data_IF_813278800051
#
_entry.id   IF_813278800051
#
_cell.length_a   1.000
_cell.length_b   1.000
_cell.length_c   1.000
_cell.angle_alpha   90.00
_cell.angle_beta   90.00
_cell.angle_gamma   90.00
#
_symmetry.space_group_name_H-M   'P 1'
#
loop_
_entity.id
_entity.type
_entity.pdbx_description
1 polymer ?
#
# COMPACT_ATOMS: atom_id res chain seq x y z
N UNK A 1 47.99 17.51 -37.26
CA UNK A 1 46.57 17.51 -36.01
C UNK A 1 47.03 17.97 -34.69
N UNK A 2 46.94 18.65 -34.02
CA UNK A 2 46.92 18.72 -32.49
C UNK A 2 45.62 17.63 -31.55
N UNK A 3 46.40 16.77 -31.07
CA UNK A 3 45.36 15.97 -29.95
C UNK A 3 44.89 16.73 -29.03
N UNK A 4 44.37 17.65 -28.74
CA UNK A 4 43.50 17.88 -27.67
C UNK A 4 43.12 17.04 -26.59
N UNK A 5 44.44 17.26 -25.72
CA UNK A 5 44.16 16.04 -24.65
C UNK A 5 43.42 17.02 -23.26
N UNK A 6 41.92 15.80 -23.48
CA UNK A 6 40.81 16.17 -22.40
C UNK A 6 41.69 16.36 -21.21
N UNK A 7 41.31 17.29 -20.25
CA UNK A 7 41.90 17.91 -19.14
C UNK A 7 41.52 17.09 -18.26
N UNK A 8 42.30 16.79 -16.71
CA UNK A 8 42.23 15.49 -15.88
C UNK A 8 41.03 15.93 -14.94
N UNK A 9 41.00 17.04 -14.33
CA UNK A 9 39.73 17.48 -14.20
C UNK A 9 38.46 17.13 -14.84
N UNK A 10 38.35 17.44 -16.01
CA UNK A 10 37.20 17.13 -16.71
C UNK A 10 36.71 15.11 -17.09
N UNK A 11 38.18 14.66 -16.82
CA UNK A 11 37.80 13.22 -16.92
C UNK A 11 37.26 12.72 -15.45
N UNK A 12 37.72 13.30 -14.32
CA UNK A 12 37.12 13.31 -12.88
C UNK A 12 36.11 13.73 -12.86
N UNK A 13 35.43 14.27 -12.91
CA UNK A 13 33.77 14.83 -13.29
C UNK A 13 33.07 14.16 -14.31
N UNK A 14 33.49 13.43 -15.30
CA UNK A 14 33.04 12.55 -16.11
C UNK A 14 32.68 11.45 -14.85
N UNK A 15 34.29 11.03 -14.34
CA UNK A 15 33.57 9.28 -13.84
C UNK A 15 32.91 9.69 -12.72
N UNK A 16 32.72 10.52 -12.02
CA UNK A 16 32.10 11.46 -10.66
C UNK A 16 30.55 11.22 -10.92
N UNK A 17 30.06 11.80 -12.48
CA UNK A 17 28.81 11.91 -12.94
C UNK A 17 28.52 10.26 -13.41
N UNK A 18 29.38 9.65 -14.30
CA UNK A 18 28.78 7.99 -13.91
C UNK A 18 28.97 7.12 -12.86
N UNK A 19 29.47 7.24 -11.84
CA UNK A 19 29.54 6.74 -10.38
C UNK A 19 27.87 7.16 -9.42
N UNK A 20 28.00 8.57 -9.69
CA UNK A 20 26.39 8.89 -9.31
C UNK A 20 25.39 8.52 -9.99
N UNK A 21 25.08 8.35 -11.10
CA UNK A 21 24.06 7.55 -12.29
C UNK A 21 24.51 6.28 -12.07
N UNK A 22 25.12 5.92 -12.09
CA UNK A 22 25.15 3.98 -10.99
C UNK A 22 24.60 4.15 -10.13
N UNK A 23 24.69 4.59 -9.36
CA UNK A 23 24.12 4.51 -7.50
C UNK A 23 22.81 4.86 -7.71
N UNK A 24 22.45 6.10 -8.03
CA UNK A 24 20.93 6.27 -8.92
C UNK A 24 20.54 4.75 -9.35
N UNK A 25 20.77 4.80 -10.55
CA UNK A 25 20.29 3.52 -10.85
C UNK A 25 20.01 1.81 -10.16
N UNK A 26 20.88 1.73 -9.34
CA UNK A 26 21.28 1.34 -8.03
C UNK A 26 19.80 0.77 -6.88
N UNK A 27 19.97 2.35 -6.73
CA UNK A 27 19.09 2.36 -5.63
C UNK A 27 17.60 2.64 -6.02
N UNK A 28 17.68 2.81 -7.18
CA UNK A 28 16.01 2.67 -7.76
C UNK A 28 15.84 0.88 -7.95
N UNK A 29 16.81 0.58 -8.27
CA UNK A 29 17.12 -1.50 -8.65
C UNK A 29 16.07 -1.72 -7.55
N UNK A 30 16.80 -1.25 -6.02
CA UNK A 30 16.77 -2.09 -4.63
C UNK A 30 15.12 -1.55 -4.05
N UNK A 31 14.79 -0.13 -4.26
CA UNK A 31 12.99 0.10 -4.72
C UNK A 31 12.37 -0.57 -4.99
N UNK A 32 12.56 -1.03 -5.83
CA UNK A 32 11.53 -2.09 -7.43
C UNK A 32 11.43 -3.31 -6.70
N UNK A 33 12.53 -3.29 -6.28
CA UNK A 33 13.22 -5.33 -5.79
C UNK A 33 11.67 -6.14 -5.07
N UNK A 34 11.63 -7.02 -5.79
CA UNK A 34 10.19 -8.02 -5.35
C UNK A 34 10.90 -8.52 -4.18
N UNK A 35 9.81 -8.76 -3.62
CA UNK A 35 10.37 -9.36 -1.42
C UNK A 35 9.67 -10.73 -1.68
N UNK A 36 9.62 -11.42 -2.39
CA UNK A 36 9.30 -12.86 -2.26
C UNK A 36 9.49 -13.64 -1.37
N UNK A 37 9.27 -14.32 -0.89
CA UNK A 37 9.64 -15.46 0.11
C UNK A 37 9.81 -16.54 -0.58
N UNK A 38 11.19 -16.98 0.02
CA UNK A 38 11.49 -18.70 -0.62
C UNK A 38 10.79 -19.59 -0.83
N UNK A 39 9.54 -19.59 0.10
CA UNK A 39 8.69 -20.83 0.60
C UNK A 39 7.08 -20.26 0.62
N UNK A 40 6.03 -20.50 -0.13
CA UNK A 40 4.92 -20.21 0.91
C UNK A 40 4.84 -20.32 2.41
N UNK A 41 4.45 -19.63 3.38
CA UNK A 41 3.96 -19.83 4.74
C UNK A 41 2.97 -20.59 5.23
N UNK A 42 2.90 -21.52 5.75
CA UNK A 42 1.76 -22.53 6.07
C UNK A 42 0.78 -22.01 6.63
N UNK A 43 -0.45 -21.82 6.11
CA UNK A 43 -1.81 -21.58 6.71
C UNK A 43 -1.72 -21.00 8.42
N UNK A 44 -1.76 -20.17 8.77
CA UNK A 44 -2.22 -19.63 10.33
C UNK A 44 -3.01 -20.13 10.43
N UNK A 45 -2.92 -21.00 12.30
CA UNK A 45 -4.13 -21.40 12.55
C UNK A 45 -5.30 -20.80 12.60
N UNK A 46 -6.49 -21.22 12.07
CA UNK A 46 -8.02 -20.78 11.89
C UNK A 46 -8.48 -20.02 10.73
N UNK A 47 -6.73 -19.76 9.92
CA UNK A 47 -7.04 -19.70 8.31
C UNK A 47 -6.96 -20.89 7.43
N UNK A 48 -7.66 -20.62 6.36
CA UNK A 48 -7.34 -21.72 5.02
C UNK A 48 -6.84 -20.96 4.06
N UNK A 49 -5.58 -21.38 3.93
CA UNK A 49 -4.46 -20.89 2.50
C UNK A 49 -5.68 -21.02 0.90
N UNK A 50 -5.36 -19.34 0.69
CA UNK A 50 -6.38 -19.67 -1.20
C UNK A 50 -5.04 -18.91 -1.99
N UNK A 51 -5.60 -19.16 -3.22
CA UNK A 51 -4.86 -18.74 -4.52
C UNK A 51 -5.62 -18.07 -5.24
N UNK A 52 -5.46 -16.84 -5.78
CA UNK A 52 -6.75 -15.96 -6.19
C UNK A 52 -5.79 -15.93 -7.70
N UNK A 53 -6.46 -16.24 -8.83
CA UNK A 53 -5.95 -15.91 -10.10
C UNK A 53 -6.28 -14.60 -10.56
N UNK A 54 -5.31 -13.98 -11.01
CA UNK A 54 -5.68 -12.50 -12.00
C UNK A 54 -5.83 -12.46 -13.16
N UNK A 55 -5.81 -11.24 -13.59
CA UNK A 55 -5.99 -11.62 -15.14
C UNK A 55 -4.59 -11.38 -15.92
N UNK A 56 -3.66 -10.99 -15.10
CA UNK A 56 -2.27 -11.10 -15.47
C UNK A 56 -1.37 -12.28 -15.16
N UNK A 57 -2.01 -13.61 -15.14
CA UNK A 57 -1.81 -14.62 -14.79
C UNK A 57 -0.64 -14.87 -13.82
N UNK A 58 -0.27 -13.91 -12.74
CA UNK A 58 0.08 -14.16 -11.74
C UNK A 58 -1.12 -14.12 -10.57
N UNK A 59 -0.20 -15.74 -9.83
CA UNK A 59 -1.52 -15.61 -8.83
C UNK A 59 -0.54 -14.79 -7.45
N UNK A 60 -2.19 -14.72 -6.49
CA UNK A 60 -2.16 -13.74 -5.31
C UNK A 60 -2.70 -14.73 -4.32
N UNK A 61 -1.53 -15.14 -3.38
CA UNK A 61 -1.46 -15.64 -2.44
C UNK A 61 -2.21 -15.16 -1.36
N UNK A 62 -3.00 -15.90 -0.54
CA UNK A 62 -3.95 -15.50 0.71
C UNK A 62 -4.45 -16.71 1.39
N UNK A 63 -4.58 -15.64 2.57
CA UNK A 63 -5.09 -16.37 4.01
C UNK A 63 -6.70 -15.83 4.34
N UNK A 64 -7.70 -16.74 4.32
CA UNK A 64 -9.23 -16.60 4.19
C UNK A 64 -9.82 -17.06 5.80
N UNK A 65 -9.98 -16.50 6.26
CA UNK A 65 -11.37 -16.89 7.92
C UNK A 65 -12.54 -16.20 7.52
N UNK A 66 -13.45 -17.57 7.65
CA UNK A 66 -14.72 -17.64 7.29
C UNK A 66 -15.18 -16.86 8.93
N UNK A 67 -16.46 -16.04 8.14
CA UNK A 67 -17.40 -15.09 8.92
C UNK A 67 -18.76 -16.47 9.10
N UNK A 68 -19.06 -15.34 10.65
CA UNK A 68 -20.68 -15.72 10.85
C UNK A 68 -21.63 -14.67 10.49
N UNK A 69 -21.29 -13.24 10.05
CA UNK A 69 -22.23 -12.63 10.03
C UNK A 69 -22.35 -12.50 8.39
N UNK A 70 -22.77 -11.37 7.50
CA UNK A 70 -23.17 -10.78 6.48
C UNK A 70 -22.62 -9.99 5.92
N UNK A 71 -20.95 -9.78 6.58
CA UNK A 71 -19.97 -9.01 5.58
C UNK A 71 -18.63 -9.67 5.53
N UNK A 72 -17.51 -8.95 4.73
CA UNK A 72 -16.21 -9.81 4.21
C UNK A 72 -15.47 -8.57 4.06
N UNK A 73 -14.32 -8.77 4.88
CA UNK A 73 -13.29 -7.61 4.58
C UNK A 73 -11.74 -8.30 3.70
N UNK A 74 -11.19 -7.19 2.91
CA UNK A 74 -10.02 -7.62 2.12
C UNK A 74 -8.97 -6.21 2.97
N UNK A 75 -7.71 -7.23 3.51
CA UNK A 75 -7.01 -6.35 4.05
C UNK A 75 -5.65 -6.33 3.26
N UNK A 76 -4.95 -5.48 3.13
CA UNK A 76 -3.70 -5.11 2.54
C UNK A 76 -2.39 -4.10 3.25
N UNK A 77 -1.75 -5.21 3.17
CA UNK A 77 -0.10 -4.61 3.81
C UNK A 77 0.22 -3.72 3.10
N UNK A 78 1.45 -3.26 4.10
CA UNK A 78 2.12 -2.08 3.46
C UNK A 78 3.52 -2.96 2.56
N UNK A 79 4.34 -1.54 1.84
CA UNK A 79 5.28 -2.28 1.05
C UNK A 79 6.10 -2.73 2.00
N UNK A 80 6.85 -4.35 1.52
CA UNK A 80 7.70 -4.66 2.03
C UNK A 80 7.65 -5.50 3.39
N UNK A 81 6.38 -5.80 3.15
CA UNK A 81 5.18 -6.55 4.20
C UNK A 81 5.11 -7.88 3.78
N UNK A 82 4.29 -8.75 4.14
CA UNK A 82 3.24 -9.45 4.06
C UNK A 82 2.04 -9.90 4.32
N UNK A 83 0.74 -10.47 4.32
CA UNK A 83 -0.39 -10.59 4.70
C UNK A 83 -0.03 -11.35 6.47
N UNK A 84 1.12 -11.43 6.67
CA UNK A 84 1.38 -11.63 8.22
C UNK A 84 1.17 -10.62 9.14
N UNK A 85 1.56 -9.02 8.83
CA UNK A 85 1.27 -7.91 9.13
C UNK A 85 -0.54 -7.90 9.42
N UNK A 86 -1.08 -8.53 8.51
CA UNK A 86 -2.69 -8.09 8.38
C UNK A 86 -3.76 -9.36 9.82
N UNK A 87 -2.53 -9.83 10.33
CA UNK A 87 -2.96 -11.11 10.83
C UNK A 87 -3.87 -10.84 11.85
N UNK A 88 -3.31 -9.92 12.75
CA UNK A 88 -3.96 -9.66 14.01
C UNK A 88 -5.33 -8.86 14.05
N UNK A 89 -5.16 -7.84 13.24
CA UNK A 89 -6.42 -7.43 12.47
C UNK A 89 -7.44 -8.13 12.21
N UNK A 90 -6.91 -9.20 11.29
CA UNK A 90 -8.05 -10.14 10.57
C UNK A 90 -8.14 -10.94 11.87
N UNK A 91 -8.03 -11.30 12.47
CA UNK A 91 -8.44 -12.16 13.96
C UNK A 91 -9.74 -11.46 14.43
N UNK A 92 -9.24 -10.03 15.06
CA UNK A 92 -10.14 -9.02 15.55
C UNK A 92 -11.26 -8.95 14.84
N UNK A 93 -10.89 -8.64 13.83
CA UNK A 93 -12.63 -8.92 12.88
C UNK A 93 -13.41 -10.22 12.58
N UNK A 94 -12.32 -11.27 12.67
CA UNK A 94 -13.21 -12.79 12.31
C UNK A 94 -13.96 -12.89 13.99
N UNK A 95 -13.46 -12.17 14.79
CA UNK A 95 -14.03 -12.49 16.14
C UNK A 95 -15.43 -12.03 16.04
N UNK A 96 -15.22 -10.76 15.49
CA UNK A 96 -16.61 -9.66 15.51
C UNK A 96 -17.79 -10.10 14.14
N UNK A 97 -17.38 -11.17 13.80
CA UNK A 97 -18.18 -11.88 12.59
C UNK A 97 -17.68 -12.15 11.11
N UNK A 98 -16.69 -10.98 11.31
CA UNK A 98 -16.27 -10.72 9.92
C UNK A 98 -15.56 -11.98 8.74
N UNK A 99 -15.84 -12.16 7.56
CA UNK A 99 -15.75 -13.15 6.72
C UNK A 99 -14.08 -12.18 6.52
N UNK A 100 -12.93 -12.70 6.77
CA UNK A 100 -11.48 -11.96 6.08
C UNK A 100 -10.81 -12.30 5.17
N UNK A 101 -10.29 -11.69 3.82
CA UNK A 101 -9.22 -12.12 3.38
C UNK A 101 -8.37 -11.27 3.86
N UNK A 102 -6.62 -11.85 3.99
CA UNK A 102 -5.61 -11.40 3.53
C UNK A 102 -5.10 -11.75 2.53
N UNK A 103 -4.42 -11.02 2.04
CA UNK A 103 -3.49 -11.13 0.68
C UNK A 103 -2.19 -10.96 1.06
N UNK A 104 -1.14 -11.15 0.18
CA UNK A 104 0.25 -10.81 -0.07
C UNK A 104 0.11 -10.11 -1.67
N UNK A 105 0.18 -8.24 -1.35
CA UNK A 105 0.54 -7.84 -2.59
C UNK A 105 1.60 -8.42 -4.12
N UNK A 106 1.00 -8.71 -5.66
CA UNK A 106 2.36 -8.41 -6.31
C UNK A 106 3.65 -8.30 -5.46
N UNK A 107 4.77 -9.09 -5.96
CA UNK A 107 6.29 -8.92 -5.69
C UNK A 107 6.46 -8.87 -3.94
N UNK A 108 5.55 -9.42 -3.07
CA UNK A 108 5.72 -9.44 -1.54
C UNK A 108 5.05 -10.99 -1.38
N UNK A 109 5.89 -11.53 -0.05
CA UNK A 109 5.34 -13.13 0.68
C UNK A 109 5.74 -13.84 -0.33
N UNK A 110 4.34 -14.44 -0.76
CA UNK A 110 3.95 -15.33 -1.44
C UNK A 110 3.68 -15.50 -3.17
N UNK A 111 3.46 -14.09 -3.37
CA UNK A 111 2.22 -13.30 -4.79
C UNK A 111 3.72 -12.91 -5.36
N UNK A 112 4.23 -13.81 -6.86
CA UNK A 112 5.22 -13.24 -7.78
C UNK A 112 5.05 -12.37 -8.16
N UNK A 113 6.14 -11.39 -8.87
CA UNK A 113 5.80 -10.22 -9.31
C UNK A 113 7.44 -9.97 -10.11
N UNK A 114 7.49 -9.74 -11.02
CA UNK A 114 8.99 -9.06 -11.84
C UNK A 114 9.59 -7.93 -10.99
N UNK A 115 9.04 -6.54 -10.52
CA UNK A 115 9.02 -5.67 -9.40
C UNK A 115 7.47 -5.69 -8.45
N UNK A 116 8.18 -4.59 -7.88
CA UNK A 116 7.09 -3.88 -6.94
C UNK A 116 6.54 -2.18 -7.68
N UNK A 117 5.41 -2.24 -7.90
CA UNK A 117 5.12 -1.01 -9.25
C UNK A 117 4.32 -0.31 -8.20
N UNK A 118 4.73 -0.09 -7.13
CA UNK A 118 4.07 1.47 -5.79
C UNK A 118 2.63 1.76 -5.96
N UNK A 119 1.64 0.79 -6.39
CA UNK A 119 0.12 0.57 -6.59
C UNK A 119 -0.22 0.13 -7.85
N UNK A 120 0.46 -0.01 -8.97
CA UNK A 120 -0.37 -0.28 -10.62
C UNK A 120 -0.56 -1.56 -10.73
N UNK A 121 0.39 -2.55 -10.16
CA UNK A 121 0.01 -4.70 -10.19
C UNK A 121 -0.66 -4.87 -9.26
N UNK A 122 -0.45 -3.75 -8.32
CA UNK A 122 -0.75 -4.58 -6.67
C UNK A 122 -2.21 -3.95 -6.67
N UNK A 123 -2.77 -2.81 -7.45
CA UNK A 123 -4.44 -2.63 -7.67
C UNK A 123 -4.93 -3.80 -8.51
N UNK A 124 -4.47 -4.19 -9.82
CA UNK A 124 -4.61 -5.98 -10.12
C UNK A 124 -5.17 -6.48 -9.00
N UNK A 125 -4.14 -7.07 -8.08
CA UNK A 125 -4.43 -7.99 -7.04
C UNK A 125 -5.45 -7.35 -6.25
N UNK A 126 -5.67 -6.47 -6.05
CA UNK A 126 -7.09 -5.93 -5.16
C UNK A 126 -8.49 -6.05 -5.81
N UNK A 127 -8.13 -5.57 -7.53
CA UNK A 127 -9.33 -6.35 -8.16
C UNK A 127 -9.85 -7.53 -8.14
N UNK A 128 -8.53 -8.68 -8.31
CA UNK A 128 -9.07 -9.87 -8.44
C UNK A 128 -9.40 -10.56 -6.80
N UNK A 129 -8.78 -9.75 -5.92
CA UNK A 129 -9.32 -10.33 -4.73
C UNK A 129 -10.45 -9.86 -4.29
N UNK A 130 -11.03 -8.64 -4.42
CA UNK A 130 -12.46 -8.16 -4.16
C UNK A 130 -13.36 -9.16 -5.15
N UNK A 131 -13.30 -9.40 -6.48
CA UNK A 131 -14.07 -10.54 -7.04
C UNK A 131 -14.39 -11.45 -6.47
N UNK A 132 -12.89 -12.18 -6.20
CA UNK A 132 -12.91 -13.68 -5.58
C UNK A 132 -13.88 -13.44 -4.42
N UNK A 133 -13.49 -12.47 -3.13
CA UNK A 133 -14.29 -12.26 -2.23
C UNK A 133 -15.67 -12.13 -2.42
N UNK A 134 -16.20 -11.61 -3.30
CA UNK A 134 -17.76 -10.92 -3.84
C UNK A 134 -18.38 -12.71 -4.12
N UNK A 135 -17.49 -13.37 -5.33
CA UNK A 135 -17.92 -14.83 -5.23
C UNK A 135 -17.82 -15.44 -4.51
N UNK A 136 -17.27 -15.73 -3.43
CA UNK A 136 -17.31 -15.95 -2.09
C UNK A 136 -18.24 -15.87 -0.85
N UNK A 137 -18.65 -14.53 -1.13
CA UNK A 137 -19.64 -13.87 -0.04
C UNK A 137 -20.53 -13.09 -0.72
N UNK A 138 -21.61 -13.76 -1.94
CA UNK A 138 -22.10 -12.81 -2.58
C UNK A 138 -23.06 -11.59 -1.91
N UNK A 139 -23.29 -12.11 -0.82
CA UNK A 139 -24.59 -11.55 0.06
C UNK A 139 -23.79 -10.15 0.98
N UNK A 140 -22.65 -10.41 1.04
CA UNK A 140 -21.75 -9.57 2.33
C UNK A 140 -21.60 -8.26 1.70
N UNK A 141 -21.80 -7.41 2.58
CA UNK A 141 -21.15 -6.24 2.55
C UNK A 141 -19.37 -6.20 2.77
N UNK A 142 -19.08 -5.62 1.79
CA UNK A 142 -17.85 -5.73 1.70
C UNK A 142 -16.89 -4.11 2.45
N UNK A 143 -15.66 -4.57 2.90
CA UNK A 143 -14.88 -3.36 3.14
C UNK A 143 -13.31 -3.81 3.01
N UNK A 144 -12.58 -2.54 3.27
CA UNK A 144 -11.19 -2.98 2.36
C UNK A 144 -10.03 -2.25 3.82
N UNK A 145 -9.61 -2.63 4.21
CA UNK A 145 -8.46 -2.21 5.51
C UNK A 145 -6.92 -1.95 4.23
N UNK A 146 -6.28 -0.83 4.16
CA UNK A 146 -5.27 -0.62 3.24
C UNK A 146 -3.56 -0.37 4.36
N UNK A 147 -2.60 -0.50 4.01
CA UNK A 147 -1.87 0.34 4.68
C UNK A 147 -0.94 0.28 3.68
N UNK A 148 -0.31 2.26 3.75
CA UNK A 148 0.53 2.49 3.29
C UNK A 148 0.63 1.91 1.35
N UNK A 149 1.67 1.06 0.88
CA UNK A 149 0.75 1.18 -0.51
C UNK A 149 -0.43 -0.21 -0.84
N UNK A 150 -0.64 -1.08 -0.07
CA UNK A 150 -2.14 -1.23 0.29
C UNK A 150 -3.43 -0.28 0.39
N UNK A 151 -3.30 0.82 1.22
CA UNK A 151 -4.22 1.63 0.66
C UNK A 151 -3.72 2.30 -0.79
N UNK A 152 -2.33 3.06 -1.31
CA UNK A 152 -2.47 3.44 -2.46
C UNK A 152 -2.93 2.46 -3.20
N UNK A 153 -3.02 0.93 -3.55
CA UNK A 153 -3.46 -0.10 -4.46
C UNK A 153 -4.70 0.21 -4.13
N UNK A 154 -5.57 0.18 -3.23
CA UNK A 154 -7.10 -0.22 -3.38
C UNK A 154 -7.25 1.45 -4.34
N UNK A 155 -6.89 2.63 -3.76
CA UNK A 155 -7.04 3.79 -4.71
C UNK A 155 -7.09 3.88 -5.85
N UNK A 156 -5.76 3.21 -6.08
CA UNK A 156 -5.23 3.08 -7.66
C UNK A 156 -5.86 2.29 -8.54
N UNK A 157 -6.79 1.44 -8.13
CA UNK A 157 -7.72 0.26 -8.57
C UNK A 157 -8.42 1.18 -9.80
N UNK A 158 -8.77 0.28 -10.89
CA UNK A 158 -9.57 0.86 -11.91
C UNK A 158 -10.71 -0.39 -11.99
N UNK A 159 -12.06 -0.25 -12.10
CA UNK A 159 -12.96 -1.12 -12.10
C UNK A 159 -12.81 -2.42 -10.80
N UNK A 160 -12.64 -1.80 -9.93
CA UNK A 160 -12.68 -2.94 -8.61
C UNK A 160 -14.25 -2.40 -8.08
N UNK A 161 -14.52 -3.84 -7.70
CA UNK A 161 -15.69 -4.27 -7.16
C UNK A 161 -16.14 -3.29 -6.11
N UNK A 162 -17.17 -2.30 -6.32
CA UNK A 162 -16.76 -1.13 -5.05
C UNK A 162 -17.41 -1.57 -3.50
N UNK A 163 -16.38 -1.31 -3.05
CA UNK A 163 -16.73 -1.62 -1.40
C UNK A 163 -17.93 -0.83 -0.46
N UNK A 164 -18.39 -1.26 0.19
CA UNK A 164 -19.50 -0.70 1.54
C UNK A 164 -18.32 0.65 2.60
N UNK A 165 -17.11 0.54 2.45
CA UNK A 165 -16.27 0.92 3.69
C UNK A 165 -14.87 1.01 3.16
N UNK A 166 -14.42 1.70 3.26
CA UNK A 166 -12.73 1.90 3.12
C UNK A 166 -11.91 2.53 4.64
N UNK A 167 -10.93 1.67 4.95
CA UNK A 167 -9.93 2.14 5.87
C UNK A 167 -8.68 2.32 4.82
N UNK A 168 -7.86 3.53 5.12
CA UNK A 168 -6.84 4.29 4.59
C UNK A 168 -6.27 4.47 5.49
N UNK A 169 -5.01 3.88 5.82
CA UNK A 169 -3.88 4.02 6.96
C UNK A 169 -2.50 4.23 6.41
N UNK A 170 -1.96 5.39 6.50
CA UNK A 170 -0.74 5.90 6.60
C UNK A 170 -0.28 5.68 4.75
N UNK A 171 -1.53 6.14 3.86
CA UNK A 171 -1.04 6.31 3.09
C UNK A 171 -0.92 7.73 2.29
N UNK A 172 0.34 7.14 1.44
CA UNK A 172 1.16 8.18 0.51
C UNK A 172 0.24 9.15 -0.64
N UNK A 173 -0.15 10.70 -0.66
CA UNK A 173 -1.00 11.13 -1.95
C UNK A 173 -0.38 10.52 -3.16
N UNK A 174 1.36 10.61 -3.49
CA UNK A 174 1.87 10.51 -4.64
C UNK A 174 2.76 9.83 -4.27
N UNK A 175 3.69 9.38 -5.26
CA UNK A 175 4.91 8.78 -4.96
C UNK A 175 5.90 9.59 -5.52
N UNK A 176 5.61 10.61 -5.65
CA UNK A 176 6.71 12.12 -5.57
C UNK A 176 6.85 12.55 -4.00
N UNK A 177 6.21 12.81 -3.20
CA UNK A 177 5.60 12.77 -1.97
C UNK A 177 6.47 11.56 -1.46
N UNK A 178 5.81 10.52 -1.24
CA UNK A 178 6.29 9.20 -0.36
C UNK A 178 7.67 8.99 -1.10
N UNK A 179 8.63 9.41 -1.99
CA UNK A 179 10.27 8.92 -2.14
C UNK A 179 10.93 10.11 -1.32
N UNK A 180 10.26 11.43 -1.63
CA UNK A 180 10.74 12.88 -1.18
C UNK A 180 11.41 12.55 0.44
N UNK A 181 9.90 12.17 0.99
CA UNK A 181 9.60 12.30 2.65
C UNK A 181 11.12 11.16 2.86
N UNK A 182 11.36 10.00 2.19
CA UNK A 182 11.68 9.00 2.85
C UNK A 182 13.65 9.38 2.39
N UNK A 183 13.88 10.26 1.40
CA UNK A 183 15.06 10.52 1.04
C UNK A 183 15.39 11.91 2.29
N UNK A 184 14.18 12.90 2.50
CA UNK A 184 14.45 13.79 3.52
C UNK A 184 15.14 13.47 4.90
N UNK A 185 14.51 12.35 5.27
CA UNK A 185 14.86 12.07 6.66
C UNK A 185 16.58 11.48 6.45
N UNK A 186 16.27 11.34 5.46
CA UNK A 186 18.32 10.70 5.22
C UNK A 186 19.39 11.77 4.55
N UNK A 187 19.01 12.48 3.90
CA UNK A 187 19.96 13.74 2.95
C UNK A 187 19.06 15.01 3.32
N UNK A 188 17.83 15.56 3.94
CA UNK A 188 17.34 16.65 3.95
C UNK A 188 17.22 17.51 2.69
N UNK A 189 18.09 18.52 2.54
CA UNK A 189 17.81 19.50 1.66
C UNK A 189 17.91 18.76 0.06
N UNK A 190 18.65 17.87 0.11
CA UNK A 190 19.32 17.08 -1.58
C UNK A 190 17.92 16.40 -1.60
N UNK A 191 17.24 16.13 -0.62
CA UNK A 191 16.08 14.85 -1.12
C UNK A 191 15.41 15.23 -2.67
N UNK A 192 14.60 16.66 -2.59
CA UNK A 192 13.78 17.00 -3.84
C UNK A 192 14.31 16.78 -5.34
N UNK A 193 16.02 17.00 -5.31
CA UNK A 193 16.45 16.68 -6.61
C UNK A 193 16.41 15.56 -6.97
N UNK A 194 17.18 14.65 -6.31
CA UNK A 194 17.51 13.59 -6.28
C UNK A 194 16.04 12.37 -6.30
N UNK A 195 14.88 12.75 -5.27
CA UNK A 195 13.46 12.08 -5.85
C UNK A 195 12.91 11.94 -7.34
N UNK A 196 13.44 13.01 -7.49
CA UNK A 196 12.87 13.58 -9.19
C UNK A 196 13.90 12.29 -10.32
N UNK A 197 15.40 12.57 -10.01
CA UNK A 197 16.21 11.60 -10.44
C UNK A 197 15.56 10.03 -10.27
N UNK A 198 15.38 9.20 -8.96
CA UNK A 198 15.47 7.95 -9.03
C UNK A 198 13.76 8.58 -10.00
N UNK A 199 12.97 9.05 -9.80
CA UNK A 199 11.54 8.64 -10.62
C UNK A 199 11.48 8.82 -11.76
N UNK A 200 12.71 9.42 -12.28
CA UNK A 200 12.77 9.75 -13.91
C UNK A 200 13.66 8.23 -14.48
N UNK A 201 13.78 6.79 -13.44
CA UNK A 201 13.53 5.90 -13.71
C UNK A 201 12.30 4.42 -13.99
N UNK A 202 11.51 5.51 -13.34
CA UNK A 202 10.07 4.13 -13.73
C UNK A 202 9.76 4.41 -15.09
N UNK A 203 9.52 5.53 -15.93
CA UNK A 203 9.19 4.98 -17.33
C UNK A 203 10.57 4.04 -18.00
N UNK A 204 11.43 3.98 -17.59
CA UNK A 204 12.52 3.49 -18.34
C UNK A 204 12.11 2.13 -17.82
N UNK A 205 12.05 1.60 -16.48
CA UNK A 205 12.49 0.35 -16.23
C UNK A 205 10.50 -0.65 -16.16
N UNK A 206 9.78 0.17 -16.04
CA UNK A 206 8.43 -0.07 -15.49
C UNK A 206 7.08 0.29 -16.83
N UNK A 207 7.49 0.60 -17.68
CA UNK A 207 6.68 1.97 -18.60
C UNK A 207 5.67 2.17 -17.74
N UNK A 208 5.86 3.08 -16.53
CA UNK A 208 5.41 3.49 -15.42
C UNK A 208 5.81 5.02 -15.36
N UNK A 209 4.71 6.57 -15.40
CA UNK A 209 4.74 7.62 -15.46
C UNK A 209 4.02 7.83 -13.76
N UNK A 210 5.55 9.01 -13.44
CA UNK A 210 4.81 8.89 -12.09
C UNK A 210 3.63 9.74 -11.87
N UNK A 211 3.32 10.28 -12.90
CA UNK A 211 1.62 11.11 -13.00
C UNK A 211 0.81 9.70 -13.13
N UNK A 212 0.53 8.70 -12.36
CA UNK A 212 0.06 7.09 -12.75
C UNK A 212 -0.06 6.76 -11.19
N UNK A 213 1.20 7.47 -10.36
CA UNK A 213 1.16 6.91 -9.17
C UNK A 213 0.51 7.83 -7.68
N UNK A 214 -0.41 8.68 -8.50
CA UNK A 214 -0.91 10.13 -7.14
C UNK A 214 -2.24 9.23 -7.11
N UNK A 215 -2.39 8.89 -5.79
CA UNK A 215 -3.80 8.20 -5.45
C UNK A 215 -4.58 9.57 -4.51
N UNK A 216 -4.01 10.65 -4.50
CA UNK A 216 -4.79 12.04 -3.96
C UNK A 216 -5.95 12.43 -5.32
N UNK A 217 -5.34 12.15 -6.77
CA UNK A 217 -5.84 12.40 -7.89
C UNK A 217 -7.14 11.43 -7.87
N UNK A 218 -7.56 10.20 -7.44
CA UNK A 218 -8.11 9.34 -7.46
C UNK A 218 -9.41 9.22 -6.45
N UNK A 219 -8.89 9.85 -5.20
CA UNK A 219 -9.59 10.06 -4.09
C UNK A 219 -11.50 10.47 -4.08
N UNK A 220 -11.69 11.41 -5.29
CA UNK A 220 -13.07 11.73 -5.83
C UNK A 220 -13.60 10.89 -6.22
N UNK A 221 -13.14 9.42 -6.41
CA UNK A 221 -13.97 8.49 -7.04
C UNK A 221 -14.44 7.89 -6.11
N UNK A 222 -14.07 7.55 -4.92
CA UNK A 222 -14.64 7.20 -3.25
C UNK A 222 -15.38 7.86 -2.81
N UNK A 223 -16.92 7.22 -3.45
CA UNK A 223 -18.32 7.53 -2.68
C UNK A 223 -18.99 6.93 -1.85
N UNK A 224 -17.95 6.12 -0.91
CA UNK A 224 -18.25 5.42 0.06
C UNK A 224 -17.96 5.93 1.20
N UNK A 225 -18.23 5.63 3.10
CA UNK A 225 -17.41 6.32 3.88
C UNK A 225 -16.02 5.49 3.80
N UNK A 226 -15.20 6.39 4.39
CA UNK A 226 -13.70 6.37 4.19
C UNK A 226 -13.37 7.07 5.58
N UNK A 227 -12.41 5.82 6.52
CA UNK A 227 -11.79 6.17 7.44
C UNK A 227 -10.23 6.46 7.20
N UNK A 228 -9.84 7.90 7.19
CA UNK A 228 -8.38 8.26 6.84
C UNK A 228 -7.91 8.33 8.61
N UNK A 229 -6.39 7.33 8.20
CA UNK A 229 -5.66 7.33 9.72
C UNK A 229 -4.18 7.20 9.54
N UNK A 230 -3.70 7.81 10.46
CA UNK A 230 -2.21 8.32 10.93
C UNK A 230 -1.33 8.44 11.49
N UNK A 231 -0.14 8.01 12.23
CA UNK A 231 0.30 8.62 12.95
C UNK A 231 0.72 10.19 12.65
N UNK A 232 0.33 10.83 14.22
CA UNK A 232 1.12 12.28 14.73
C UNK A 232 2.40 12.62 13.92
N UNK A 233 3.15 11.68 14.16
CA UNK A 233 5.05 11.61 14.27
C UNK A 233 5.27 10.52 12.86
N UNK A 234 4.35 10.44 12.17
CA UNK A 234 4.94 9.90 10.67
C UNK A 234 5.57 11.12 9.64
N UNK A 235 6.63 10.37 9.53
CA UNK A 235 7.59 11.24 8.48
C UNK A 235 8.00 10.59 7.18
N UNK A 236 7.18 9.34 6.85
CA UNK A 236 7.13 9.02 5.43
C UNK A 236 5.58 9.05 4.70
N UNK A 237 4.54 9.45 5.63
CA UNK A 237 3.19 9.90 4.72
C UNK A 237 2.87 10.69 6.21
N UNK A 238 3.59 12.22 6.05
CA UNK A 238 3.46 13.49 6.88
C UNK A 238 2.26 13.35 7.49
N UNK A 239 1.57 13.70 8.71
CA UNK A 239 0.30 14.50 9.20
C UNK A 239 -0.43 15.61 8.16
N UNK A 240 0.53 16.46 7.80
CA UNK A 240 -0.01 17.60 6.89
C UNK A 240 -0.75 16.48 4.98
N UNK A 241 -0.13 15.65 5.26
CA UNK A 241 -0.91 14.92 3.79
C UNK A 241 -1.59 14.04 4.08
N UNK A 242 -1.88 13.64 5.11
CA UNK A 242 -3.31 12.57 5.82
C UNK A 242 -3.95 13.56 5.70
N UNK A 243 -3.91 14.83 6.25
CA UNK A 243 -4.98 15.86 5.91
C UNK A 243 -5.16 16.46 4.82
N UNK A 244 -4.55 16.75 4.16
CA UNK A 244 -4.75 16.64 2.57
C UNK A 244 -5.79 15.54 2.10
N UNK A 245 -5.50 14.24 2.17
CA UNK A 245 -6.06 13.39 1.88
C UNK A 245 -7.44 12.88 2.06
N UNK A 246 -7.83 13.11 3.98
CA UNK A 246 -8.79 13.62 4.25
C UNK A 246 -10.10 14.43 3.58
N UNK A 247 -9.32 15.84 3.32
CA UNK A 247 -9.74 17.00 2.89
C UNK A 247 -10.36 16.30 1.57
N UNK A 248 -9.32 16.43 0.82
CA UNK A 248 -9.62 15.41 -0.84
C UNK A 248 -11.06 14.37 -0.83
N UNK A 249 -11.40 13.69 0.06
CA UNK A 249 -12.30 13.00 0.35
C UNK A 249 -13.50 13.72 1.04
N UNK A 250 -13.72 14.80 1.38
CA UNK A 250 -14.69 15.50 1.98
C UNK A 250 -15.53 15.66 3.29
N UNK A 251 -16.74 15.78 3.12
CA UNK A 251 -17.31 15.30 4.49
C UNK A 251 -17.88 14.11 5.30
N UNK A 252 -17.85 13.14 4.43
CA UNK A 252 -18.21 12.11 4.29
C UNK A 252 -17.15 11.34 4.85
N UNK A 253 -16.06 11.76 4.70
CA UNK A 253 -14.65 11.23 5.42
C UNK A 253 -14.50 11.56 7.13
N UNK A 254 -14.26 10.42 7.45
CA UNK A 254 -13.41 10.78 8.89
C UNK A 254 -11.52 10.35 9.47
N UNK A 255 -11.73 11.43 9.85
CA UNK A 255 -9.95 11.56 10.13
C UNK A 255 -9.69 11.08 11.83
N UNK A 256 -8.54 10.32 11.69
CA UNK A 256 -8.07 9.58 13.12
C UNK A 256 -6.42 9.71 13.11
N UNK A 257 -6.23 10.78 14.05
CA UNK A 257 -4.61 11.10 14.05
C UNK A 257 -4.43 10.44 15.27
N UNK A 258 -3.48 9.11 14.74
CA UNK A 258 -2.91 8.41 16.14
C UNK A 258 -1.88 9.24 16.84
N UNK A 259 -2.41 10.06 18.14
CA UNK A 259 -1.18 10.60 19.31
C UNK A 259 0.18 9.78 18.88
N UNK A 260 1.32 10.41 19.03
CA UNK A 260 2.81 9.51 19.32
C UNK A 260 3.07 8.39 17.73
N UNK A 261 1.92 8.24 17.08
CA UNK A 261 2.58 6.87 16.27
C UNK A 261 3.28 7.58 15.26
N UNK A 262 4.46 6.93 14.66
CA UNK A 262 5.42 7.03 13.61
C UNK A 262 4.44 6.31 12.78
N UNK A 263 5.47 6.08 11.35
CA UNK A 263 5.58 5.22 10.35
C UNK A 263 5.39 3.50 10.34
N UNK A 264 4.23 3.24 11.41
CA UNK A 264 4.54 1.64 11.92
C UNK A 264 2.82 0.93 12.31
N UNK A 265 2.70 -0.12 12.48
CA UNK A 265 1.93 -1.08 12.60
C UNK A 265 0.73 0.35 13.68
N UNK A 266 -0.55 0.78 13.35
CA UNK A 266 -1.50 1.47 14.26
C UNK A 266 -1.88 0.24 14.88
N UNK A 267 -2.20 -0.82 14.54
CA UNK A 267 -3.06 -2.13 15.40
C UNK A 267 -1.77 -2.40 16.79
N UNK A 268 -0.83 -2.34 16.11
CA UNK A 268 0.28 -3.24 17.22
C UNK A 268 0.81 -1.83 17.99
N UNK A 269 0.50 -0.83 17.76
CA UNK A 269 0.59 0.55 18.27
C UNK A 269 0.07 0.85 19.48
N UNK A 270 -1.29 0.51 19.01
CA UNK A 270 -2.27 0.94 20.29
C UNK A 270 -3.49 0.21 19.49
N UNK A 271 -3.79 -1.39 20.14
CA UNK A 271 -4.20 -2.19 19.97
C UNK A 271 -5.91 -1.67 20.21
N UNK A 272 -6.49 -1.36 21.58
CA UNK A 272 -7.38 -1.28 22.45
C UNK A 272 -8.27 -0.10 21.33
N UNK A 273 -7.39 0.84 21.51
CA UNK A 273 -7.94 2.31 20.86
C UNK A 273 -8.25 2.25 19.13
N UNK A 274 -7.07 1.14 18.27
CA UNK A 274 -7.66 0.83 17.03
C UNK A 274 -8.85 -0.06 17.00
N UNK A 275 -9.28 -1.49 17.77
CA UNK A 275 -10.25 -1.87 17.80
C UNK A 275 -11.45 -1.05 18.07
N UNK A 276 -11.48 -0.15 18.97
CA UNK A 276 -12.51 0.40 19.07
C UNK A 276 -13.23 2.01 18.36
N UNK A 277 -11.93 1.97 17.57
CA UNK A 277 -12.00 3.18 16.18
C UNK A 277 -12.93 2.36 14.95
N UNK A 278 -12.21 0.97 14.61
CA UNK A 278 -12.76 0.22 13.72
C UNK A 278 -14.29 -0.30 13.83
N UNK A 279 -14.12 -0.87 14.73
CA UNK A 279 -15.77 -1.15 15.80
C UNK A 279 -16.54 0.23 15.15
N UNK A 280 -16.32 1.00 15.96
CA UNK A 280 -17.67 1.97 15.92
C UNK A 280 -17.91 2.16 14.18
N UNK A 281 -16.25 2.55 13.37
CA UNK A 281 -16.62 2.76 12.06
C UNK A 281 -17.52 1.59 11.34
N UNK A 282 -17.06 1.13 10.95
CA UNK A 282 -17.56 -0.30 10.40
C UNK A 282 -18.95 -0.79 11.06
N UNK A 283 -19.78 -0.84 12.04
CA UNK A 283 -20.66 -0.96 12.66
C UNK A 283 -22.35 -0.76 11.74
N UNK A 284 -21.98 0.54 11.53
CA UNK A 284 -22.93 1.75 10.88
C UNK A 284 -23.06 1.32 9.42
N UNK A 285 -21.83 0.81 8.77
CA UNK A 285 -21.97 0.40 7.15
C UNK A 285 -21.66 -1.12 6.99
N UNK A 286 -21.15 -1.71 7.70
CA UNK A 286 -20.74 -3.43 7.31
C UNK A 286 -22.15 -4.11 7.87
N UNK A 287 -22.87 -3.45 8.96
CA UNK A 287 -23.61 -4.68 10.05
C UNK A 287 -22.64 -4.79 11.33
N UNK A 288 -23.44 -4.66 11.99
CA UNK A 288 -23.16 -4.73 13.53
C UNK A 288 -22.74 -6.41 13.61
N UNK A 289 -21.91 -6.92 14.61
CA UNK A 289 -21.66 -8.45 14.83
C UNK A 289 -22.71 -8.87 14.85
N UNK A 290 -22.50 -10.02 13.88
CA UNK A 290 -23.27 -11.10 13.83
C UNK A 290 -23.74 -12.03 15.66
N UNK A 291 -25.07 -12.49 15.29
CA UNK A 291 -25.29 -13.11 17.04
C UNK A 291 -24.55 -14.52 17.20
#
# INVERSE_FOLDING_TARGET
MRKFAVPLWMKAMAAGAVIGAVLVWQVGSELMRAQQGAAPFPAAPGTTAVTIKTDTDMPVAGWFLEGRGKSALLLLHGIRSDRRQMLARARFLNRQGHAVLLIDLPGHGASPAPAITFGLSESEAVRSSLEWLRRRQPEARLGVIGVSLGAASLVLCRGCPRPDAVVLESMYPTIEEAVENRLRMRLGALAAPLSRLLLWQLPLRLAIEPAQLRPIDRLGALDMPVLVASGTEDLHTTLAETRRIHAALGASAQLWEVGGAAHQDLYDYAPAAYELRLTNFLAGKLGGPGP
#
